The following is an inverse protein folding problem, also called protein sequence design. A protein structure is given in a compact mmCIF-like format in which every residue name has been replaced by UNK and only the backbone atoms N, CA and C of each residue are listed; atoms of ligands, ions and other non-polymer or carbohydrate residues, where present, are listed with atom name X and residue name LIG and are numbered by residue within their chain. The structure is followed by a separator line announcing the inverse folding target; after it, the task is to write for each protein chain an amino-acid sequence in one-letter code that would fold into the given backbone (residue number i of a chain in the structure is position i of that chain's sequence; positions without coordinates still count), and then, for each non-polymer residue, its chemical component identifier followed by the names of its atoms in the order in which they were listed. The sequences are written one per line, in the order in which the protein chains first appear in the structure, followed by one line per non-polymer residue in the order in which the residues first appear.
data_IF_770241933284
#
_entry.id   IF_770241933284
#
_cell.length_a   1.000
_cell.length_b   1.000
_cell.length_c   1.000
_cell.angle_alpha   90.00
_cell.angle_beta   90.00
_cell.angle_gamma   90.00
#
_symmetry.space_group_name_H-M   'P 1'
#
loop_
_entity.id
_entity.type
_entity.pdbx_description
1 polymer ?
#
# COMPACT_ATOMS: atom_id res chain seq x y z
N UNK A 1 -20.63 0.18 -18.01
CA UNK A 1 -20.26 -0.21 -17.74
C UNK A 1 -19.98 -0.46 -17.20
N UNK A 2 -20.08 -0.57 -17.78
CA UNK A 2 -19.97 -0.45 -17.13
C UNK A 2 -19.79 -1.02 -16.42
N UNK A 3 -19.92 -1.52 -16.47
CA UNK A 3 -19.71 -1.93 -16.16
C UNK A 3 -19.51 -2.28 -16.26
N UNK A 4 -18.92 -2.73 -16.52
CA UNK A 4 -18.68 -2.89 -15.80
C UNK A 4 -18.56 -3.38 -15.72
N UNK A 5 -18.79 -3.58 -15.12
CA UNK A 5 -18.68 -4.17 -15.44
C UNK A 5 -18.18 -4.47 -15.49
N UNK A 6 -18.41 -4.95 -15.36
CA UNK A 6 -18.05 -5.41 -15.21
C UNK A 6 -18.21 -6.15 -14.14
N UNK A 7 -18.53 -6.86 -14.01
CA UNK A 7 -18.10 -7.93 -13.53
C UNK A 7 -16.98 -8.80 -13.68
N UNK A 8 -16.36 -9.63 -13.28
CA UNK A 8 -15.19 -9.83 -13.73
C UNK A 8 -14.13 -9.38 -14.14
N UNK A 9 -14.56 -8.20 -14.52
CA UNK A 9 -12.86 -7.02 -14.87
C UNK A 9 -13.13 -5.94 -14.25
N UNK A 10 -13.21 -6.42 -12.55
CA UNK A 10 -12.34 -5.55 -11.65
C UNK A 10 -11.09 -5.83 -11.24
N UNK A 11 -10.61 -4.53 -11.14
CA UNK A 11 -9.46 -5.02 -11.22
C UNK A 11 -8.47 -4.15 -9.41
N UNK A 12 -8.30 -5.02 -8.99
CA UNK A 12 -8.00 -4.62 -7.21
C UNK A 12 -6.47 -4.01 -7.84
N UNK A 13 -6.27 -2.79 -7.70
CA UNK A 13 -4.56 -1.99 -7.44
C UNK A 13 -4.04 -2.07 -6.47
N UNK A 14 -2.80 -2.93 -6.99
CA UNK A 14 -1.75 -3.45 -4.94
C UNK A 14 -1.28 -2.21 -5.28
N UNK A 15 -1.16 -1.58 -3.94
CA UNK A 15 -0.02 -0.47 -3.73
C UNK A 15 1.05 -0.96 -2.67
N UNK A 16 2.31 -0.16 -3.09
CA UNK A 16 3.14 -0.07 -2.45
C UNK A 16 3.31 0.83 -1.21
N UNK A 17 3.46 1.05 -0.20
CA UNK A 17 3.38 2.24 0.57
C UNK A 17 4.76 2.14 1.36
N UNK A 18 5.57 3.49 1.17
CA UNK A 18 6.54 3.90 1.41
C UNK A 18 6.13 4.88 2.51
N UNK A 19 6.86 4.78 3.66
CA UNK A 19 6.63 5.33 4.91
C UNK A 19 5.34 5.12 5.87
N UNK A 20 5.00 3.45 5.42
CA UNK A 20 4.09 3.16 6.13
C UNK A 20 3.76 2.88 7.50
N UNK A 21 4.84 3.51 8.38
CA UNK A 21 4.63 3.72 9.82
C UNK A 21 4.68 5.16 10.05
N UNK A 22 4.97 6.11 9.51
CA UNK A 22 4.71 7.10 9.74
C UNK A 22 3.14 7.99 9.43
N UNK A 23 3.17 8.78 10.37
CA UNK A 23 1.69 9.34 10.62
C UNK A 23 0.71 9.23 9.09
N UNK A 24 1.44 9.75 8.51
CA UNK A 24 0.24 9.56 7.01
C UNK A 24 0.34 8.15 6.25
N UNK A 25 1.34 7.58 6.54
CA UNK A 25 1.31 5.85 6.26
C UNK A 25 -0.24 5.12 6.83
N UNK A 26 -0.06 5.29 8.17
CA UNK A 26 -1.08 4.78 8.90
C UNK A 26 -2.91 5.45 8.40
N UNK A 27 -2.75 6.66 8.31
CA UNK A 27 -3.85 7.38 7.61
C UNK A 27 -4.16 6.54 6.11
N UNK A 28 -3.03 6.93 5.27
CA UNK A 28 -2.84 6.04 4.00
C UNK A 28 -3.57 4.72 4.24
N UNK A 29 -3.43 3.39 5.39
CA UNK A 29 -3.42 2.32 5.22
C UNK A 29 -4.66 2.44 5.67
N UNK A 30 -5.42 2.88 6.55
CA UNK A 30 -6.50 3.13 6.73
C UNK A 30 -7.63 3.76 5.85
N UNK A 31 -7.49 4.89 4.95
CA UNK A 31 -8.07 4.85 3.85
C UNK A 31 -8.26 4.09 2.79
N UNK A 32 -7.41 2.98 2.39
CA UNK A 32 -7.45 2.31 1.52
C UNK A 32 -8.02 0.87 1.96
N UNK A 33 -7.95 0.45 2.93
CA UNK A 33 -8.97 -0.56 3.96
C UNK A 33 -9.96 -0.49 3.65
N UNK A 34 -10.76 0.95 3.37
CA UNK A 34 -12.39 1.19 2.93
C UNK A 34 -12.50 0.77 1.68
N UNK A 35 -11.50 0.27 0.63
CA UNK A 35 -11.39 0.52 -0.96
C UNK A 35 -11.85 -0.54 -0.81
N UNK A 36 -12.71 -1.21 -2.19
CA UNK A 36 -12.76 -2.55 -2.83
C UNK A 36 -11.54 -2.44 -3.93
N UNK A 37 -11.60 -1.54 -4.47
CA UNK A 37 -10.85 -2.01 -5.43
C UNK A 37 -9.12 -1.20 -5.46
N UNK A 38 -8.64 -1.43 -3.89
CA UNK A 38 -7.20 -1.06 -3.99
C UNK A 38 -7.07 -1.70 -2.17
N UNK A 39 -5.38 -2.33 -2.62
CA UNK A 39 -5.24 -3.06 -1.20
C UNK A 39 -3.65 -2.11 -1.22
N UNK A 40 -3.29 -2.28 -0.20
CA UNK A 40 -1.83 -2.46 0.18
C UNK A 40 -1.03 -3.64 0.18
N UNK A 41 -0.78 -4.16 -0.57
CA UNK A 41 0.20 -5.35 -0.71
C UNK A 41 1.76 -5.61 0.14
N UNK A 42 2.36 -4.55 0.62
CA UNK A 42 3.40 -4.16 1.30
C UNK A 42 3.82 -2.77 1.76
N UNK A 43 4.76 -2.39 3.14
CA UNK A 43 4.96 -1.28 3.11
C UNK A 43 6.47 -1.29 3.30
N UNK A 44 7.09 0.04 2.86
CA UNK A 44 8.81 0.34 3.49
C UNK A 44 9.21 1.29 4.41
N UNK A 45 9.61 1.11 5.61
CA UNK A 45 9.73 1.91 6.38
C UNK A 45 10.91 1.13 7.60
N UNK A 46 11.50 1.99 8.01
CA UNK A 46 12.76 1.57 8.86
C UNK A 46 12.43 0.86 9.99
N UNK A 47 10.83 1.29 10.72
CA UNK A 47 10.04 0.52 11.28
C UNK A 47 9.30 -0.35 10.43
N UNK A 48 10.08 -1.61 11.29
CA UNK A 48 9.12 -2.77 10.39
C UNK A 48 7.52 -3.38 11.00
N UNK A 49 7.46 -2.65 12.19
CA UNK A 49 6.39 -3.09 13.18
C UNK A 49 5.47 -3.34 12.19
N UNK A 50 4.66 -4.85 11.72
CA UNK A 50 3.22 -4.24 11.30
C UNK A 50 2.14 -4.22 12.01
N UNK A 51 1.27 -3.38 11.63
CA UNK A 51 0.19 -2.97 12.11
C UNK A 51 -1.28 -3.32 11.49
N UNK A 52 -1.39 -3.81 10.52
CA UNK A 52 -2.03 -3.96 9.44
C UNK A 52 -2.22 -5.71 8.80
N UNK A 53 -2.65 -6.03 7.71
CA UNK A 53 -2.44 -7.34 7.28
C UNK A 53 -1.42 -7.34 5.93
N UNK A 54 -0.57 -6.05 5.74
CA UNK A 54 0.22 -6.31 4.64
C UNK A 54 2.01 -5.86 5.76
N UNK A 55 2.93 -6.91 5.39
CA UNK A 55 3.79 -7.02 5.69
C UNK A 55 4.94 -5.39 5.31
N UNK A 56 6.11 -5.11 6.38
CA UNK A 56 6.56 -3.96 6.27
C UNK A 56 7.68 -4.33 6.11
N UNK A 57 8.63 -3.98 4.98
CA UNK A 57 10.07 -3.96 4.92
C UNK A 57 10.63 -2.57 5.40
N UNK A 58 12.13 -3.34 5.74
CA UNK A 58 12.95 -2.17 5.72
C UNK A 58 13.77 -1.75 4.21
N UNK A 59 13.26 -1.77 3.36
CA UNK A 59 14.24 -1.60 1.99
C UNK A 59 13.20 -2.15 0.89
N UNK A 60 13.16 -1.59 -0.07
CA UNK A 60 12.90 -1.92 -1.37
C UNK A 60 13.20 -3.44 -1.87
N UNK A 61 14.78 -3.60 -1.62
CA UNK A 61 15.75 -5.12 -2.05
C UNK A 61 14.86 -6.20 -1.13
N UNK A 62 14.34 -5.73 0.32
CA UNK A 62 13.85 -7.28 0.68
C UNK A 62 12.24 -7.19 0.67
N UNK A 63 11.33 -6.41 -0.23
CA UNK A 63 10.12 -6.69 -0.52
C UNK A 63 10.04 -7.57 -1.71
N UNK A 64 9.06 -8.38 -1.78
CA UNK A 64 9.47 -9.20 -3.37
C UNK A 64 8.08 -9.19 -3.77
N UNK A 65 7.31 -8.19 -3.05
CA UNK A 65 5.78 -7.97 -3.38
C UNK A 65 5.73 -7.27 -4.44
N UNK A 66 4.95 -7.43 -5.89
CA UNK A 66 4.55 -6.27 -6.82
C UNK A 66 3.58 -6.00 -6.69
N UNK A 67 3.48 -4.35 -6.87
CA UNK A 67 2.83 -3.58 -6.93
C UNK A 67 2.35 -2.33 -7.99
N UNK A 68 1.12 -2.13 -8.29
CA UNK A 68 0.72 -1.53 -9.63
C UNK A 68 1.21 0.22 -9.46
N UNK A 69 1.27 0.28 -8.29
CA UNK A 69 1.42 2.12 -7.80
C UNK A 69 2.13 2.16 -6.54
N UNK A 70 3.07 2.81 -6.18
CA UNK A 70 4.18 2.97 -4.91
C UNK A 70 3.55 4.50 -4.84
N UNK A 71 3.23 4.71 -3.70
CA UNK A 71 3.27 6.12 -2.57
C UNK A 71 4.04 6.23 -1.84
N UNK A 72 4.81 7.33 -1.72
CA UNK A 72 5.62 7.44 -1.34
C UNK A 72 5.59 8.09 -0.02
N UNK A 73 5.48 8.11 1.14
CA UNK A 73 5.13 9.22 1.92
C UNK A 73 6.55 9.38 3.46
N UNK A 74 7.64 8.83 2.92
CA UNK A 74 8.52 8.84 3.60
C UNK A 74 9.40 10.38 3.82
N UNK A 75 9.69 10.13 4.92
CA UNK A 75 10.34 12.09 5.15
C UNK A 75 11.55 12.26 4.69
N UNK A 76 11.56 12.72 3.73
CA UNK A 76 13.08 12.66 2.95
C UNK A 76 13.15 14.27 2.91
N UNK A 77 12.47 15.17 3.85
CA UNK A 77 12.51 16.51 3.60
C UNK A 77 13.40 17.01 4.27
N UNK A 78 14.25 17.07 5.20
CA UNK A 78 13.93 17.14 6.05
C UNK A 78 15.47 17.93 6.14
#
# INVERSE_FOLDING_TARGET
MESNQRKGCFKVIRILLCGANGKMGHVIASCVAERDNMKIVAGIDLNTEKYSDFPIFSDFSSCDQEADVIIDFSNSAL
#
